data_IF_862368455680
#
_entry.id   IF_862368455680
#
_cell.length_a   1.000
_cell.length_b   1.000
_cell.length_c   1.000
_cell.angle_alpha   90.00
_cell.angle_beta   90.00
_cell.angle_gamma   90.00
#
_symmetry.space_group_name_H-M   'P 1'
#
loop_
_entity.id
_entity.type
_entity.pdbx_description
1 polymer ?
#
# COMPACT_ATOMS: atom_id res chain seq x y z
N UNK A 1 -7.66 -0.67 20.82
CA UNK A 1 -9.14 -0.26 20.27
C UNK A 1 -9.06 -1.49 19.10
N UNK A 2 -9.97 -1.88 18.51
CA UNK A 2 -10.65 -2.72 17.28
C UNK A 2 -10.57 -1.51 15.84
N UNK A 3 -9.47 -1.61 15.13
CA UNK A 3 -10.24 -1.01 13.99
C UNK A 3 -11.01 -0.72 13.32
N UNK A 4 -12.02 -0.01 12.71
CA UNK A 4 -13.05 0.46 12.36
C UNK A 4 -13.05 -0.30 11.26
N UNK A 5 -12.28 -0.59 10.42
CA UNK A 5 -12.39 -1.43 9.27
C UNK A 5 -12.19 -2.82 9.45
N UNK A 6 -12.34 -3.28 10.58
CA UNK A 6 -12.20 -4.98 11.29
C UNK A 6 -13.66 -5.07 11.33
N UNK A 7 -14.13 -3.67 11.95
CA UNK A 7 -15.56 -4.23 12.44
C UNK A 7 -16.57 -4.17 10.91
N UNK A 8 -16.32 -3.12 10.02
CA UNK A 8 -16.88 -2.97 9.08
C UNK A 8 -16.49 -4.80 8.16
N UNK A 9 -15.29 -4.91 8.20
CA UNK A 9 -15.27 -6.37 7.47
C UNK A 9 -16.46 -7.52 8.04
N UNK A 10 -16.45 -7.43 9.56
CA UNK A 10 -17.02 -8.48 9.28
C UNK A 10 -18.62 -8.41 9.63
N UNK A 11 -19.03 -7.02 9.60
CA UNK A 11 -20.28 -6.99 9.43
C UNK A 11 -20.90 -6.27 8.18
N UNK A 12 -20.43 -6.07 7.64
CA UNK A 12 -20.66 -5.42 5.73
C UNK A 12 -20.51 -6.74 4.82
N UNK A 13 -19.29 -6.75 4.68
CA UNK A 13 -18.31 -7.30 4.12
C UNK A 13 -18.38 -8.62 3.62
N UNK A 14 -18.10 -9.36 4.75
CA UNK A 14 -18.42 -11.10 4.93
C UNK A 14 -20.05 -11.34 4.33
N UNK A 15 -21.21 -10.78 4.67
CA UNK A 15 -22.27 -11.10 4.31
C UNK A 15 -22.47 -10.67 2.90
N UNK A 16 -22.21 -9.45 2.70
CA UNK A 16 -22.34 -9.07 0.88
C UNK A 16 -21.12 -10.06 0.25
N UNK A 17 -20.40 -10.13 0.68
CA UNK A 17 -18.98 -11.62 -0.46
C UNK A 17 -19.72 -12.99 -0.03
N UNK A 18 -20.83 -13.29 0.73
CA UNK A 18 -21.21 -14.81 0.63
C UNK A 18 -22.27 -14.27 -0.16
N UNK A 19 -23.30 -13.69 -0.06
CA UNK A 19 -24.50 -13.50 -0.99
C UNK A 19 -23.82 -13.55 -2.12
N UNK A 20 -22.88 -12.94 -2.81
CA UNK A 20 -22.50 -12.54 -4.15
C UNK A 20 -21.78 -13.29 -4.96
N UNK A 21 -20.83 -14.45 -3.78
CA UNK A 21 -20.45 -15.60 -4.40
C UNK A 21 -20.59 -17.04 -4.31
N UNK A 22 -21.82 -17.30 -2.82
CA UNK A 22 -22.17 -18.29 -2.50
C UNK A 22 -21.08 -18.73 -2.03
N UNK A 23 -20.19 -18.28 -1.23
CA UNK A 23 -19.17 -19.38 -0.53
C UNK A 23 -20.18 -20.19 0.24
N UNK A 24 -19.79 -21.59 0.54
CA UNK A 24 -20.38 -22.27 1.73
C UNK A 24 -19.66 -21.94 3.29
N UNK A 25 -18.35 -22.15 3.18
CA UNK A 25 -17.36 -22.12 4.31
C UNK A 25 -17.09 -20.27 4.75
N UNK A 26 -17.32 -19.88 5.63
CA UNK A 26 -17.05 -18.51 6.00
C UNK A 26 -15.02 -18.29 5.92
N UNK A 27 -14.73 -19.53 5.99
CA UNK A 27 -12.66 -19.47 5.92
C UNK A 27 -12.71 -19.37 4.24
N UNK A 28 -13.28 -19.39 3.41
CA UNK A 28 -13.51 -19.14 2.10
C UNK A 28 -13.72 -17.85 1.74
N UNK A 29 -14.06 -17.16 2.35
CA UNK A 29 -14.76 -15.45 2.39
C UNK A 29 -13.17 -14.62 1.96
N UNK A 30 -13.13 -14.43 0.88
CA UNK A 30 -11.58 -13.57 0.64
C UNK A 30 -11.50 -12.30 1.73
N UNK A 31 -10.23 -12.36 2.53
CA UNK A 31 -10.06 -11.12 3.52
C UNK A 31 -8.71 -10.46 2.69
N UNK A 32 -7.81 -8.95 3.49
CA UNK A 32 -6.75 -8.77 3.17
C UNK A 32 -5.93 -9.42 4.26
N UNK A 33 -4.84 -9.97 3.43
CA UNK A 33 -3.23 -10.45 4.40
C UNK A 33 -2.78 -9.63 4.85
N UNK A 34 -2.18 -9.28 4.01
CA UNK A 34 -0.88 -7.66 4.29
C UNK A 34 -1.38 -6.54 3.29
N UNK A 35 -0.58 -5.49 3.69
CA UNK A 35 -0.03 -4.41 2.64
C UNK A 35 1.37 -3.76 2.64
N UNK A 36 1.92 -3.94 1.54
CA UNK A 36 3.06 -4.19 0.91
C UNK A 36 3.26 -2.62 0.75
N UNK A 37 4.32 -1.76 1.16
CA UNK A 37 4.38 -0.01 0.96
C UNK A 37 5.94 -0.19 0.55
N UNK A 38 6.14 -0.43 -0.69
CA UNK A 38 7.88 0.34 -1.40
C UNK A 38 7.86 1.75 -1.60
N UNK A 39 9.23 2.56 -1.29
CA UNK A 39 9.84 2.90 -1.78
C UNK A 39 11.07 2.96 -2.66
N UNK A 40 10.79 3.43 -3.94
CA UNK A 40 12.40 3.42 -4.37
C UNK A 40 13.13 4.56 -4.11
N UNK A 41 14.16 4.24 -3.90
CA UNK A 41 15.35 5.43 -3.41
C UNK A 41 16.17 5.69 -4.30
N UNK A 42 16.51 4.92 -5.45
CA UNK A 42 18.05 4.92 -6.47
C UNK A 42 18.74 6.33 -6.45
N UNK A 43 17.83 7.25 -6.39
CA UNK A 43 18.50 8.81 -6.36
C UNK A 43 19.19 8.99 -5.31
N UNK A 44 18.97 8.54 -4.30
CA UNK A 44 19.26 8.32 -2.49
C UNK A 44 20.84 7.66 -2.63
N UNK A 45 21.20 6.72 -3.25
CA UNK A 45 21.77 5.67 -3.72
C UNK A 45 23.54 5.85 -2.96
N UNK A 46 23.94 7.43 -2.81
CA UNK A 46 25.02 8.19 -2.70
C UNK A 46 24.78 8.93 -1.93
N UNK A 47 23.76 9.18 -1.17
CA UNK A 47 23.32 10.06 -0.24
C UNK A 47 23.10 9.19 0.75
N UNK A 48 23.50 9.05 2.06
CA UNK A 48 22.77 8.46 3.22
C UNK A 48 21.81 9.37 3.67
N UNK A 49 22.19 10.87 3.95
CA UNK A 49 21.26 11.31 4.66
C UNK A 49 19.83 11.34 4.07
N UNK A 50 20.00 12.12 2.47
CA UNK A 50 18.43 11.34 1.77
C UNK A 50 17.85 10.08 2.15
N UNK A 51 18.51 9.17 1.87
CA UNK A 51 18.05 7.70 2.30
C UNK A 51 17.74 7.73 3.74
N UNK A 52 17.94 8.23 5.07
CA UNK A 52 17.65 8.60 6.42
C UNK A 52 15.92 8.98 6.46
N UNK A 53 16.29 10.12 5.92
CA UNK A 53 15.02 11.37 5.53
C UNK A 53 13.82 10.45 5.04
N UNK A 54 14.04 9.93 4.06
CA UNK A 54 12.92 8.83 3.48
C UNK A 54 12.70 7.60 3.74
N UNK A 55 13.36 7.01 4.25
CA UNK A 55 13.05 6.17 5.41
C UNK A 55 12.16 6.45 7.07
N UNK A 56 12.43 7.78 7.28
CA UNK A 56 11.78 8.64 8.07
C UNK A 56 10.45 8.63 7.97
N UNK A 57 10.33 9.20 7.08
CA UNK A 57 9.06 9.56 6.36
C UNK A 57 7.74 8.53 6.19
N UNK A 58 8.50 7.84 5.64
CA UNK A 58 8.01 5.94 5.56
C UNK A 58 7.92 5.52 6.42
N UNK A 59 8.43 5.36 7.71
CA UNK A 59 7.80 5.39 8.88
C UNK A 59 6.91 5.71 9.81
N UNK A 60 6.84 7.23 9.23
CA UNK A 60 5.60 8.20 10.11
C UNK A 60 4.28 7.60 9.16
N UNK A 61 3.83 7.64 7.78
CA UNK A 61 3.62 6.93 7.41
C UNK A 61 2.78 5.99 7.24
N UNK A 62 3.75 4.69 7.51
CA UNK A 62 3.26 3.30 8.17
C UNK A 62 3.09 2.84 9.37
N UNK A 63 3.47 4.16 10.56
CA UNK A 63 3.60 3.79 12.17
C UNK A 63 4.62 2.37 11.98
N UNK A 64 5.41 1.97 11.39
CA UNK A 64 6.45 1.01 11.05
C UNK A 64 7.86 1.26 10.76
N UNK A 65 8.68 0.92 11.17
CA UNK A 65 10.10 1.08 10.92
C UNK A 65 9.96 0.34 9.62
N UNK A 66 10.39 0.62 8.32
CA UNK A 66 10.77 0.18 6.75
C UNK A 66 12.01 -0.17 6.80
N UNK A 67 12.14 -1.36 5.98
CA UNK A 67 13.68 -2.41 5.80
C UNK A 67 14.01 -1.76 4.75
N UNK A 68 15.41 -1.01 4.97
CA UNK A 68 16.19 -0.75 3.37
C UNK A 68 16.52 -2.09 2.41
N UNK A 69 16.11 -1.97 1.41
CA UNK A 69 16.70 -3.34 0.41
C UNK A 69 17.88 -2.63 -0.09
N UNK A 70 18.42 -3.56 -0.24
CA UNK A 70 19.72 -3.11 -1.31
C UNK A 70 20.06 -4.18 -2.41
N UNK A 71 20.78 -3.61 -3.46
CA UNK A 71 21.15 -4.00 -4.83
C UNK A 71 21.72 -5.41 -4.41
N UNK A 72 21.02 -6.18 -5.02
CA UNK A 72 21.67 -7.74 -5.42
C UNK A 72 22.54 -8.34 -6.45
N UNK A 73 22.60 -7.36 -7.06
CA UNK A 73 23.38 -7.36 -8.34
C UNK A 73 24.47 -6.01 -8.82
N UNK A 74 25.65 -5.63 -9.41
CA UNK A 74 25.92 -4.67 -9.64
C UNK A 74 25.67 -4.09 -11.23
N UNK A 75 25.36 -3.46 -11.66
CA UNK A 75 24.76 -2.62 -13.32
C UNK A 75 25.12 -1.68 -12.89
N UNK A 76 26.40 -1.48 -14.38
CA UNK A 76 27.02 -0.52 -14.12
C UNK A 76 26.78 0.98 -15.08
N UNK A 77 25.27 0.73 -16.37
CA UNK A 77 24.84 1.61 -16.48
C UNK A 77 23.84 2.74 -15.50
N UNK A 78 23.28 1.67 -14.28
CA UNK A 78 22.77 2.30 -13.47
C UNK A 78 24.00 3.19 -12.16
N UNK A 79 24.98 3.14 -12.50
CA UNK A 79 26.53 3.16 -11.42
C UNK A 79 26.16 2.56 -9.71
N UNK A 80 25.39 0.95 -10.17
CA UNK A 80 24.96 0.58 -9.10
C UNK A 80 25.85 -1.05 -8.75
N UNK A 81 26.23 -0.62 -7.55
CA UNK A 81 27.32 -1.77 -6.74
C UNK A 81 26.30 -3.02 -6.13
N UNK A 82 26.62 -3.92 -5.46
CA UNK A 82 26.11 -5.08 -4.58
C UNK A 82 26.33 -4.75 -3.61
N UNK A 83 24.94 -4.88 -2.87
CA UNK A 83 24.77 -4.13 -1.68
C UNK A 83 24.37 -3.07 -1.32
N UNK A 84 24.70 -1.78 -2.50
CA UNK A 84 24.08 -0.47 -2.27
C UNK A 84 22.96 -0.14 -2.19
N UNK A 85 22.38 0.75 -0.62
CA UNK A 85 21.17 0.90 -0.89
C UNK A 85 20.46 1.62 -2.07
N UNK A 86 18.61 0.77 -2.26
CA UNK A 86 18.00 1.26 -3.19
C UNK A 86 16.80 1.30 -3.11
N UNK A 87 16.24 1.16 -2.21
CA UNK A 87 14.54 1.36 -1.46
C UNK A 87 14.71 1.44 -0.43
N UNK A 88 13.61 1.19 0.28
CA UNK A 88 12.85 1.43 1.32
C UNK A 88 11.14 0.61 1.25
N UNK A 89 11.58 -0.40 2.40
CA UNK A 89 9.76 -1.25 2.09
C UNK A 89 9.40 -1.36 3.28
N UNK A 90 8.23 -1.51 3.56
CA UNK A 90 7.74 -1.91 4.64
C UNK A 90 6.17 -3.04 4.46
N UNK A 91 6.10 -4.00 5.45
CA UNK A 91 5.04 -5.17 5.33
C UNK A 91 4.08 -4.85 6.69
N UNK A 92 2.96 -4.18 6.52
CA UNK A 92 1.83 -4.60 7.41
C UNK A 92 1.04 -5.63 7.17
N UNK A 93 0.51 -5.80 8.47
CA UNK A 93 -0.38 -6.76 9.09
C UNK A 93 -0.90 -6.42 10.15
N UNK A 94 -2.45 -7.12 10.12
CA UNK A 94 -3.37 -6.80 11.06
C UNK A 94 -3.99 -5.39 11.32
N UNK A 95 -3.93 -4.93 12.48
CA UNK A 95 -4.39 -3.75 13.00
C UNK A 95 -3.77 -2.71 12.37
N UNK A 96 -2.47 -2.32 12.44
CA UNK A 96 -1.72 -1.46 11.46
C UNK A 96 -2.35 -1.89 10.11
N UNK A 97 -2.58 -2.51 9.24
CA UNK A 97 -2.93 -2.59 7.97
C UNK A 97 -4.19 -2.65 7.81
N UNK A 98 -5.21 -2.31 8.65
CA UNK A 98 -6.47 -2.11 8.85
C UNK A 98 -6.39 -0.35 9.04
N UNK A 99 -5.61 0.32 9.82
CA UNK A 99 -5.28 1.48 9.81
C UNK A 99 -5.20 2.21 8.83
N UNK A 100 -3.63 2.12 7.81
CA UNK A 100 -3.08 2.14 7.06
C UNK A 100 -4.15 2.60 6.24
N UNK A 101 -4.88 1.22 5.92
CA UNK A 101 -5.71 1.47 4.75
C UNK A 101 -7.02 2.06 5.00
N UNK A 102 -7.47 2.55 6.28
CA UNK A 102 -8.64 3.62 6.27
C UNK A 102 -8.56 4.93 6.06
N UNK A 103 -7.23 5.08 6.61
CA UNK A 103 -6.31 6.07 6.25
C UNK A 103 -5.79 6.81 5.02
N UNK A 104 -5.55 6.06 4.46
CA UNK A 104 -5.27 5.96 2.72
C UNK A 104 -6.71 6.02 1.76
N UNK A 105 -7.41 5.05 2.32
CA UNK A 105 -9.00 5.51 1.77
C UNK A 105 -9.37 6.91 1.86
N UNK A 106 -9.47 7.02 2.93
CA UNK A 106 -10.69 8.41 3.73
C UNK A 106 -9.99 9.56 3.94
N UNK A 107 -8.56 9.68 3.79
CA UNK A 107 -7.81 11.06 4.16
C UNK A 107 -6.67 11.23 2.84
N UNK A 108 -5.88 10.44 2.74
CA UNK A 108 -4.62 10.28 1.62
C UNK A 108 -5.41 10.13 0.44
N UNK A 109 -5.98 9.36 -0.51
CA UNK A 109 -6.55 9.53 -1.86
C UNK A 109 -6.95 10.62 -2.35
N UNK A 110 -8.12 11.15 -1.08
CA UNK A 110 -9.17 12.56 -1.71
C UNK A 110 -8.33 13.72 -1.37
N UNK A 111 -6.77 13.66 -1.10
CA UNK A 111 -5.95 14.86 -1.29
C UNK A 111 -4.65 14.73 -2.74
N UNK A 112 -4.96 13.72 -3.07
CA UNK A 112 -4.63 13.70 -4.35
C UNK A 112 -5.12 14.62 -5.31
N UNK A 113 -4.51 15.13 -5.92
CA UNK A 113 -4.66 16.64 -6.83
C UNK A 113 -5.39 15.92 -8.32
N UNK A 114 -6.56 16.21 -8.69
CA UNK A 114 -7.40 15.98 -9.78
C UNK A 114 -8.00 14.61 -9.53
N UNK A 115 -7.91 13.57 -8.14
CA UNK A 115 -8.21 12.70 -8.15
C UNK A 115 -9.65 12.19 -8.66
N UNK A 116 -9.64 11.07 -9.62
CA UNK A 116 -10.57 10.42 -10.36
C UNK A 116 -10.62 8.79 -10.07
N UNK A 117 -10.44 8.71 -8.55
CA UNK A 117 -10.55 7.28 -8.16
C UNK A 117 -9.15 6.43 -8.64
N UNK A 118 -9.08 5.11 -8.40
CA UNK A 118 -7.76 4.26 -8.73
C UNK A 118 -8.18 3.04 -9.85
N UNK A 119 -6.99 2.80 -10.57
CA UNK A 119 -7.25 2.08 -11.44
C UNK A 119 -7.53 0.51 -11.23
N UNK A 120 -9.16 0.45 -12.30
CA UNK A 120 -9.73 -0.54 -12.11
C UNK A 120 -9.24 -2.08 -12.25
N UNK A 121 -7.83 -2.23 -13.49
CA UNK A 121 -7.43 -3.25 -13.70
C UNK A 121 -5.78 -3.27 -13.05
N UNK A 122 -5.49 -2.63 -12.45
CA UNK A 122 -3.75 -3.06 -11.52
C UNK A 122 -4.26 -4.32 -10.83
N UNK A 123 -4.87 -5.27 -11.22
CA UNK A 123 -4.75 -6.47 -10.49
C UNK A 123 -3.72 -7.57 -11.24
N UNK A 124 -3.06 -8.49 -10.73
CA UNK A 124 -1.91 -9.32 -11.06
C UNK A 124 -2.56 -10.75 -11.52
N UNK A 125 -3.85 -11.22 -11.78
CA UNK A 125 -4.40 -12.65 -12.25
C UNK A 125 -4.82 -13.31 -10.81
N UNK A 126 -4.74 -12.90 -9.30
CA UNK A 126 -4.65 -14.01 -8.34
C UNK A 126 -5.37 -13.56 -7.07
N UNK A 127 -5.92 -12.18 -7.37
CA UNK A 127 -6.48 -11.44 -6.23
C UNK A 127 -5.46 -10.74 -5.48
N UNK A 128 -4.43 -10.08 -5.99
CA UNK A 128 -3.30 -8.99 -5.26
C UNK A 128 -3.94 -7.61 -6.06
N UNK A 129 -3.82 -6.27 -5.44
CA UNK A 129 -4.00 -5.09 -5.99
C UNK A 129 -2.79 -4.34 -6.04
N UNK A 130 -2.15 -3.52 -7.20
CA UNK A 130 -1.01 -2.78 -7.01
C UNK A 130 -1.67 -1.32 -7.32
N UNK A 131 -1.63 -0.31 -6.90
CA UNK A 131 -1.15 1.36 -6.77
C UNK A 131 -0.38 1.87 -6.75
N UNK A 132 0.11 2.64 -7.67
CA UNK A 132 0.80 3.95 -7.54
C UNK A 132 0.62 5.42 -6.86
N UNK A 133 1.51 5.89 -5.71
CA UNK A 133 1.01 6.99 -5.76
C UNK A 133 2.11 8.23 -6.24
N UNK A 134 2.17 8.92 -7.08
CA UNK A 134 3.26 9.76 -7.05
C UNK A 134 3.89 10.53 -6.01
N UNK A 135 2.97 11.20 -4.71
CA UNK A 135 3.84 12.40 -3.91
C UNK A 135 3.08 11.90 -2.43
N UNK A 136 4.41 11.63 -1.53
CA UNK A 136 4.13 11.40 -0.04
C UNK A 136 3.37 12.48 0.60
N UNK A 137 3.11 13.48 -0.01
CA UNK A 137 2.77 14.51 0.36
C UNK A 137 0.95 14.49 1.09
N UNK A 138 0.09 13.63 0.33
CA UNK A 138 -0.95 13.48 0.35
C UNK A 138 -1.42 12.82 1.88
N UNK A 139 0.24 11.97 2.23
CA UNK A 139 -0.02 11.85 3.78
C UNK A 139 -0.10 13.23 4.73
N UNK A 140 -1.17 13.22 5.87
CA UNK A 140 -1.46 14.06 6.54
C UNK A 140 0.24 14.00 7.54
N UNK A 141 0.93 13.25 8.09
CA UNK A 141 2.08 13.40 8.71
C UNK A 141 3.35 13.44 8.15
N UNK A 142 2.87 13.98 6.85
CA UNK A 142 4.26 14.70 6.16
C UNK A 142 4.17 16.20 5.82
N UNK A 143 4.88 17.06 6.24
CA UNK A 143 5.25 18.39 6.27
C UNK A 143 6.01 18.60 5.42
N UNK A 144 5.23 19.72 4.11
CA UNK A 144 6.31 20.07 2.94
C UNK A 144 7.89 20.47 3.38
N UNK A 145 8.05 21.35 4.49
CA UNK A 145 9.12 22.12 4.79
C UNK A 145 10.22 21.18 5.39
N UNK A 146 9.57 19.73 5.51
CA UNK A 146 10.26 19.29 6.06
C UNK A 146 11.20 17.89 5.67
N UNK A 147 10.34 18.17 4.28
CA UNK A 147 10.96 16.42 2.90
C UNK A 147 12.35 17.22 2.04
N UNK A 148 12.92 16.64 1.92
CA UNK A 148 14.51 16.92 0.73
C UNK A 148 13.91 16.92 -0.52
N UNK A 149 12.87 15.77 -0.83
CA UNK A 149 12.64 15.97 -2.11
C UNK A 149 10.74 15.14 -2.11
N UNK A 150 10.11 15.42 -3.57
CA UNK A 150 8.83 14.78 -3.91
C UNK A 150 9.23 13.58 -4.02
N UNK A 151 8.69 12.08 -3.22
CA UNK A 151 8.86 10.92 -3.83
C UNK A 151 7.54 10.14 -3.80
N UNK A 152 7.09 9.35 -5.16
CA UNK A 152 6.66 8.46 -4.96
C UNK A 152 6.50 6.84 -4.19
N UNK A 153 5.05 5.89 -4.38
CA UNK A 153 5.53 4.98 -3.53
C UNK A 153 4.34 3.89 -3.99
N UNK A 154 5.17 2.78 -3.85
CA UNK A 154 3.94 1.49 -4.83
C UNK A 154 3.16 0.85 -3.65
N UNK A 155 1.76 0.84 -3.02
CA UNK A 155 1.16 0.01 -2.30
C UNK A 155 0.75 -1.52 -3.07
N UNK A 156 1.15 -2.48 -2.52
CA UNK A 156 0.53 -3.80 -2.88
C UNK A 156 -0.77 -4.18 -1.62
N UNK A 157 -1.79 -4.54 -2.28
CA UNK A 157 -2.76 -5.00 -1.08
C UNK A 157 -2.59 -6.77 -1.42
N UNK A 158 -2.85 -7.48 -0.85
CA UNK A 158 -2.32 -8.52 -0.77
C UNK A 158 -3.68 -9.48 -0.01
N UNK A 159 -4.43 -10.11 -0.95
CA UNK A 159 -5.86 -11.17 -0.31
C UNK A 159 -5.56 -12.27 -0.48
N UNK A 160 -6.65 -12.76 0.06
CA UNK A 160 -6.93 -14.53 0.02
C UNK A 160 -7.86 -14.72 -0.88
N UNK A 161 -8.49 -13.84 -1.85
CA UNK A 161 -9.00 -13.86 -2.78
C UNK A 161 -8.47 -14.98 -3.83
N UNK A 162 -8.97 -15.92 -4.97
CA UNK A 162 -8.54 -16.53 -5.77
C UNK A 162 -8.59 -16.04 -7.28
N UNK A 163 -9.41 -14.81 -7.56
CA UNK A 163 -9.87 -13.86 -8.71
C UNK A 163 -9.74 -12.71 -8.28
N UNK A 164 -9.26 -11.93 -9.19
CA UNK A 164 -9.17 -10.48 -9.37
C UNK A 164 -11.04 -10.21 -9.13
N UNK A 165 -11.80 -10.98 -9.56
CA UNK A 165 -13.28 -10.39 -9.08
C UNK A 165 -13.31 -10.62 -7.74
N UNK A 166 -13.20 -11.61 -7.01
CA UNK A 166 -13.69 -11.42 -5.87
C UNK A 166 -12.75 -10.43 -5.28
N UNK A 167 -11.39 -10.39 -5.21
CA UNK A 167 -10.54 -9.18 -4.61
C UNK A 167 -10.99 -7.57 -4.66
N UNK A 168 -11.68 -7.51 -5.77
CA UNK A 168 -12.22 -6.35 -6.58
C UNK A 168 -13.11 -6.33 -5.74
N UNK A 169 -14.52 -6.53 -5.78
CA UNK A 169 -15.15 -6.67 -4.69
C UNK A 169 -14.91 -6.39 -2.97
N UNK A 170 -14.16 -7.29 -2.70
CA UNK A 170 -13.59 -7.12 -1.74
C UNK A 170 -13.08 -5.98 -1.22
N UNK A 171 -12.09 -4.86 -1.74
CA UNK A 171 -11.72 -3.91 -2.12
C UNK A 171 -12.89 -3.16 -1.83
N UNK A 172 -13.69 -3.11 -3.04
CA UNK A 172 -14.45 -2.13 -3.22
C UNK A 172 -15.54 -2.03 -2.28
N UNK A 173 -15.70 -2.75 -1.27
CA UNK A 173 -16.54 -3.14 -0.05
C UNK A 173 -15.82 -2.05 1.09
N UNK A 174 -14.70 -2.70 1.43
CA UNK A 174 -14.10 -1.84 1.94
C UNK A 174 -13.42 -0.46 1.84
N UNK A 175 -14.10 0.17 0.77
CA UNK A 175 -14.31 1.01 0.32
C UNK A 175 -13.21 2.13 -0.29
N UNK A 176 -12.79 0.98 -1.14
CA UNK A 176 -11.35 1.70 -2.24
C UNK A 176 -12.26 2.03 -3.68
N UNK A 177 -11.94 3.70 -4.04
CA UNK A 177 -12.52 4.25 -4.45
C UNK A 177 -12.32 4.01 -6.03
N UNK A 178 -12.50 3.23 -6.69
CA UNK A 178 -12.26 2.22 -8.32
C UNK A 178 -13.12 3.55 -9.11
N UNK A 179 -11.93 3.69 -10.27
CA UNK A 179 -12.10 4.50 -11.17
C UNK A 179 -13.21 3.69 -12.13
N UNK A 180 -14.49 4.50 -12.66
CA UNK A 180 -15.48 3.95 -13.55
C UNK A 180 -15.10 3.75 -14.95
#
# INVERSE_FOLDING_TARGET
MDARLKDKYVTEVVPALQQKFGYKNVNEIPKLEKVVINMGLGDCKDNAKALEMAVNELTAIAGQKPMVTKAKKSIANFKLREGMNIGAKVTLRGSRMEEFMDKLVNIALPRVRDFRGVPADSFDGKGNYNMGIKEQLIFPEIEYDKIDAVRGMDICFVTTANTDEEARELLSLMGAPFAR
#
